data_IF_520199195775
#
_entry.id   IF_520199195775
#
_cell.length_a   1.000
_cell.length_b   1.000
_cell.length_c   1.000
_cell.angle_alpha   90.00
_cell.angle_beta   90.00
_cell.angle_gamma   90.00
#
_symmetry.space_group_name_H-M   'P 1'
#
loop_
_entity.id
_entity.type
_entity.pdbx_description
1 polymer ?
#
# COMPACT_ATOMS: atom_id res chain seq x y z
N UNK A 1 25.89 -0.56 16.54
CA UNK A 1 25.37 0.03 15.37
C UNK A 1 26.41 -0.10 13.87
N UNK A 2 26.28 -1.01 13.76
CA UNK A 2 26.52 -1.24 12.26
C UNK A 2 26.57 -2.02 11.34
N UNK A 3 25.02 -3.26 11.98
CA UNK A 3 24.54 -4.17 11.07
C UNK A 3 23.30 -4.63 10.12
N UNK A 4 22.50 -3.35 10.53
CA UNK A 4 21.64 -3.06 10.01
C UNK A 4 21.29 -3.24 8.36
N UNK A 5 22.43 -3.50 7.45
CA UNK A 5 22.27 -3.55 6.45
C UNK A 5 21.76 -5.19 5.71
N UNK A 6 21.03 -5.59 6.37
CA UNK A 6 20.57 -7.38 5.21
C UNK A 6 19.16 -7.37 5.13
N UNK A 7 18.42 -6.15 5.67
CA UNK A 7 16.86 -6.57 5.32
C UNK A 7 16.79 -6.06 4.26
N UNK A 8 16.98 -4.54 3.77
CA UNK A 8 17.20 -3.79 2.61
C UNK A 8 17.45 -4.25 1.14
N UNK A 9 17.85 -5.66 1.21
CA UNK A 9 17.25 -6.27 -0.45
C UNK A 9 16.00 -6.09 -0.89
N UNK A 10 15.55 -4.57 -0.70
CA UNK A 10 15.03 -3.80 -1.89
C UNK A 10 14.63 -5.15 -2.99
N UNK A 11 13.52 -5.63 -2.87
CA UNK A 11 12.31 -6.67 -3.80
C UNK A 11 12.56 -5.02 -5.14
N UNK A 12 13.57 -4.35 -5.31
CA UNK A 12 13.06 -3.65 -7.00
C UNK A 12 13.12 -4.54 -8.22
N UNK A 13 13.65 -5.69 -7.86
CA UNK A 13 13.95 -6.90 -8.87
C UNK A 13 12.90 -7.06 -9.11
N UNK A 14 11.00 -7.21 -8.56
CA UNK A 14 10.32 -7.62 -8.96
C UNK A 14 9.39 -7.07 -10.30
N UNK A 15 10.12 -7.50 -11.11
CA UNK A 15 9.35 -7.41 -12.43
C UNK A 15 8.27 -6.41 -13.11
N UNK A 16 8.59 -5.03 -13.83
CA UNK A 16 8.53 -3.94 -14.00
C UNK A 16 6.95 -4.42 -15.33
N UNK A 17 6.52 -5.20 -15.01
CA UNK A 17 5.11 -5.50 -15.87
C UNK A 17 3.97 -6.46 -15.14
N UNK A 18 3.42 -6.18 -14.09
CA UNK A 18 2.58 -7.44 -13.44
C UNK A 18 1.11 -6.18 -12.97
N UNK A 19 0.18 -6.33 -13.97
CA UNK A 19 -1.39 -6.22 -13.98
C UNK A 19 -1.88 -5.26 -12.69
N UNK A 20 -0.90 -3.94 -12.62
CA UNK A 20 -1.50 -3.36 -11.72
C UNK A 20 -2.12 -2.28 -12.08
N UNK A 21 -3.57 -1.55 -11.54
CA UNK A 21 -4.38 -0.97 -11.90
C UNK A 21 -4.12 0.82 -11.66
N UNK A 22 -5.09 1.29 -12.44
CA UNK A 22 -5.09 3.08 -12.08
C UNK A 22 -4.52 3.32 -10.49
N UNK A 23 -5.62 2.66 -9.86
CA UNK A 23 -5.54 2.88 -8.16
C UNK A 23 -4.18 2.58 -7.87
N UNK A 24 -3.07 1.29 -7.92
CA UNK A 24 -2.07 1.27 -7.71
C UNK A 24 -1.16 2.55 -8.05
N UNK A 25 -1.08 2.72 -9.00
CA UNK A 25 -0.93 4.59 -9.31
C UNK A 25 -1.01 5.43 -8.88
N UNK A 26 -2.46 5.88 -8.26
CA UNK A 26 -2.97 7.03 -7.48
C UNK A 26 -2.62 6.58 -6.12
N UNK A 27 -2.21 5.23 -5.80
CA UNK A 27 -1.52 5.06 -4.46
C UNK A 27 -0.26 5.33 -4.35
N UNK A 28 0.39 5.37 -5.26
CA UNK A 28 1.81 5.47 -5.32
C UNK A 28 2.09 7.19 -5.07
N UNK A 29 1.31 7.39 -6.07
CA UNK A 29 1.35 9.23 -5.38
C UNK A 29 0.71 9.75 -4.31
N UNK A 30 -0.11 8.94 -3.62
CA UNK A 30 -0.34 9.26 -2.72
C UNK A 30 -1.52 10.45 -2.45
N UNK A 31 -2.26 10.65 -3.56
CA UNK A 31 -3.91 11.37 -4.25
C UNK A 31 -4.73 10.51 -3.84
N UNK A 32 -5.22 11.14 -2.54
CA UNK A 32 -6.46 10.16 -2.08
C UNK A 32 -7.34 11.01 -2.64
N UNK A 33 -7.63 12.08 -3.18
CA UNK A 33 -8.62 12.92 -3.88
C UNK A 33 -9.12 11.81 -5.15
N UNK A 34 -8.40 11.43 -5.72
CA UNK A 34 -8.15 10.69 -7.34
C UNK A 34 -8.61 9.00 -6.86
N UNK A 35 -8.05 8.89 -5.87
CA UNK A 35 -8.34 7.47 -5.33
C UNK A 35 -9.62 6.88 -5.08
N UNK A 36 -10.44 8.20 -4.03
CA UNK A 36 -11.91 8.36 -3.90
C UNK A 36 -12.63 8.34 -5.13
N UNK A 37 -12.41 9.14 -6.66
CA UNK A 37 -13.47 9.36 -6.93
C UNK A 37 -13.17 7.81 -7.94
N UNK A 38 -12.23 7.04 -8.04
CA UNK A 38 -11.79 5.62 -8.56
C UNK A 38 -12.49 4.65 -7.79
N UNK A 39 -12.77 4.81 -5.84
CA UNK A 39 -13.48 3.81 -5.55
C UNK A 39 -15.12 4.42 -6.15
N UNK A 40 -15.12 5.53 -6.08
CA UNK A 40 -16.77 5.80 -6.52
C UNK A 40 -17.39 5.44 -7.68
N UNK A 41 -16.69 5.48 -9.02
CA UNK A 41 -17.22 4.58 -10.18
C UNK A 41 -17.08 3.07 -9.55
N UNK A 42 -15.56 2.38 -9.16
CA UNK A 42 -15.89 0.99 -9.35
C UNK A 42 -14.95 0.35 -7.76
N UNK A 43 -16.04 0.42 -7.03
CA UNK A 43 -15.82 -0.04 -5.19
C UNK A 43 -14.40 -1.72 -5.60
N UNK A 44 -14.80 -1.96 -6.30
CA UNK A 44 -14.10 -3.58 -6.75
C UNK A 44 -12.83 -3.34 -6.92
N UNK A 45 -12.14 -1.81 -7.65
CA UNK A 45 -10.90 -1.85 -7.87
C UNK A 45 -9.75 -1.90 -7.14
N UNK A 46 -10.05 -1.79 -5.48
CA UNK A 46 -8.51 -2.36 -5.23
C UNK A 46 -8.10 -3.87 -4.92
N UNK A 47 -9.13 -4.50 -5.62
CA UNK A 47 -8.76 -6.36 -5.02
C UNK A 47 -8.91 -6.50 -7.20
N UNK A 48 -8.72 -5.77 -7.97
CA UNK A 48 -9.16 -6.34 -9.47
C UNK A 48 -7.77 -6.67 -9.47
N UNK A 49 -6.71 -6.27 -8.90
CA UNK A 49 -5.36 -5.83 -9.55
C UNK A 49 -4.41 -7.06 -9.16
N UNK A 50 -4.05 -7.83 -10.68
CA UNK A 50 -3.06 -8.85 -10.27
C UNK A 50 -1.65 -8.78 -9.58
N UNK A 51 -1.00 -7.05 -9.88
CA UNK A 51 0.02 -6.82 -9.26
C UNK A 51 -0.02 -6.55 -7.72
N UNK A 52 1.05 -5.23 -7.44
CA UNK A 52 0.82 -4.71 -6.40
C UNK A 52 -0.36 -4.13 -5.75
N UNK A 53 -0.88 -4.70 -4.70
CA UNK A 53 -2.19 -4.10 -4.66
C UNK A 53 -2.20 -2.55 -3.95
N UNK A 54 -3.10 -1.71 -4.05
CA UNK A 54 -2.76 0.07 -4.19
C UNK A 54 -2.84 0.04 -2.44
N UNK A 55 -2.90 -0.75 -1.82
CA UNK A 55 -2.60 -0.60 0.06
C UNK A 55 -1.37 -1.06 0.48
N UNK A 56 -0.80 -2.04 -0.13
CA UNK A 56 0.61 -2.27 0.13
C UNK A 56 1.27 -1.26 -0.66
N UNK A 57 1.32 -0.56 -1.85
CA UNK A 57 1.74 0.65 -2.23
C UNK A 57 2.22 2.07 -1.46
N UNK A 58 0.55 2.34 -0.85
CA UNK A 58 0.52 3.02 0.20
C UNK A 58 1.58 2.88 1.12
N UNK A 59 1.22 1.60 1.72
CA UNK A 59 2.08 1.28 2.79
C UNK A 59 3.43 1.62 3.13
N UNK A 60 3.77 1.04 1.72
CA UNK A 60 5.35 0.95 1.19
C UNK A 60 6.15 2.34 0.69
N UNK A 61 4.77 3.34 0.67
CA UNK A 61 5.42 4.42 0.50
C UNK A 61 5.17 6.06 1.63
N UNK A 62 4.67 5.34 2.09
CA UNK A 62 4.25 5.93 3.61
C UNK A 62 3.12 7.01 3.36
N UNK A 63 1.98 6.43 2.56
CA UNK A 63 1.00 7.63 2.49
C UNK A 63 -0.41 7.00 3.25
N UNK A 64 0.55 7.69 4.70
CA UNK A 64 -1.01 7.04 5.46
C UNK A 64 -2.20 7.40 5.52
N UNK A 65 -2.86 8.98 4.57
CA UNK A 65 -4.12 9.01 4.72
C UNK A 65 -5.11 7.95 3.08
N UNK A 66 -4.12 7.67 2.15
CA UNK A 66 -3.99 6.88 1.87
C UNK A 66 -4.59 5.13 2.09
N UNK A 67 -3.50 4.97 3.13
CA UNK A 67 -3.32 3.73 3.87
C UNK A 67 -4.55 3.46 4.18
N UNK A 68 -5.25 4.37 5.09
CA UNK A 68 -6.86 4.79 6.07
C UNK A 68 -7.89 4.44 5.12
N UNK A 69 -7.63 4.93 4.38
CA UNK A 69 -8.89 5.04 2.76
C UNK A 69 -9.46 3.48 2.48
N UNK A 70 -7.55 3.24 1.98
CA UNK A 70 -7.74 1.64 1.48
C UNK A 70 -7.49 0.31 2.34
N UNK A 71 -7.14 0.77 3.25
CA UNK A 71 -7.56 -0.49 4.60
C UNK A 71 -9.22 -0.82 4.45
N UNK A 72 -10.08 -0.26 4.70
CA UNK A 72 -11.52 -1.02 4.76
C UNK A 72 -12.14 -1.69 3.82
N UNK A 73 -11.44 -1.34 2.31
CA UNK A 73 -12.08 -1.90 0.91
C UNK A 73 -11.46 -2.53 0.19
N UNK A 74 -10.12 -3.20 1.21
CA UNK A 74 -8.93 -3.86 0.00
C UNK A 74 -9.04 -5.40 0.64
N UNK A 75 -9.43 -6.27 0.15
CA UNK A 75 -9.07 -7.67 0.76
C UNK A 75 -7.96 -7.92 0.83
N UNK A 76 -7.23 -8.69 2.14
CA UNK A 76 -5.90 -9.67 2.47
C UNK A 76 -5.96 -10.74 2.62
N UNK A 77 -5.40 -11.20 1.45
CA UNK A 77 -6.09 -12.59 1.23
C UNK A 77 -4.53 -13.52 1.88
N UNK A 78 -3.39 -12.82 1.58
CA UNK A 78 -2.25 -13.84 1.54
C UNK A 78 -1.79 -12.83 3.11
N UNK A 79 -1.11 -13.74 3.87
CA UNK A 79 -0.54 -13.45 5.23
C UNK A 79 0.53 -12.53 5.39
N UNK A 80 1.55 -13.12 4.24
CA UNK A 80 2.68 -12.21 3.94
C UNK A 80 2.40 -10.61 3.65
N UNK A 81 1.36 -10.31 2.95
CA UNK A 81 0.94 -8.91 2.54
C UNK A 81 0.61 -8.25 3.54
N UNK A 82 -0.11 -9.00 4.67
CA UNK A 82 -0.56 -8.25 5.78
C UNK A 82 0.82 -7.76 6.50
N UNK A 83 1.46 -8.62 6.94
CA UNK A 83 2.56 -8.45 7.72
C UNK A 83 3.67 -7.79 6.88
N UNK A 84 3.52 -7.61 6.07
CA UNK A 84 4.39 -6.27 5.54
C UNK A 84 3.89 -4.94 5.17
N UNK A 85 2.41 -5.48 5.05
CA UNK A 85 2.08 -3.81 5.42
C UNK A 85 1.99 -3.28 6.66
N UNK A 86 2.05 -4.24 7.82
CA UNK A 86 2.09 -3.57 9.02
C UNK A 86 3.75 -2.86 9.78
N UNK A 87 4.96 -4.06 8.63
CA UNK A 87 5.98 -3.59 8.84
C UNK A 87 6.07 -2.34 8.08
N UNK A 88 5.60 -1.91 7.22
CA UNK A 88 5.95 -0.82 6.36
C UNK A 88 5.07 0.35 7.24
N UNK A 89 3.87 0.13 7.61
CA UNK A 89 3.61 1.27 8.01
C UNK A 89 3.82 1.43 9.88
N UNK A 90 4.87 0.66 10.08
CA UNK A 90 5.82 0.69 11.97
C UNK A 90 7.06 1.87 11.41
N UNK A 91 7.43 1.41 9.76
CA UNK A 91 8.99 1.82 9.29
C UNK A 91 8.64 3.03 9.21
N UNK A 92 8.13 3.36 8.94
CA UNK A 92 7.03 4.83 8.07
C UNK A 92 6.88 6.04 9.18
N UNK A 93 6.59 5.64 10.45
CA UNK A 93 5.74 5.78 10.93
C UNK A 93 4.42 6.56 10.94
N UNK A 94 3.56 5.86 10.16
CA UNK A 94 2.53 6.20 9.72
C UNK A 94 1.02 5.52 11.07
N UNK A 95 1.49 4.64 11.46
CA UNK A 95 0.47 4.35 12.66
C UNK A 95 0.58 5.29 13.63
N UNK A 96 1.11 6.24 13.82
CA UNK A 96 0.86 6.72 15.28
C UNK A 96 0.37 8.49 14.55
N UNK A 97 0.23 8.88 13.11
CA UNK A 97 0.00 10.61 13.02
C UNK A 97 -1.55 10.64 13.52
N UNK A 98 -2.23 10.12 13.44
CA UNK A 98 -3.95 9.90 13.83
C UNK A 98 -4.53 9.35 14.48
N UNK A 99 -4.49 9.56 15.99
CA UNK A 99 -5.44 9.02 16.92
C UNK A 99 -6.21 7.81 15.90
N UNK A 100 -5.89 6.27 15.87
CA UNK A 100 -7.14 5.18 15.63
C UNK A 100 -7.12 5.03 17.23
N UNK A 101 -7.84 5.14 17.89
CA UNK A 101 -8.98 4.84 18.85
C UNK A 101 -9.92 6.01 18.83
#
# INVERSE_FOLDING_TARGET
MKDFCLGTKINILRKRNVGNTALTYAAATGNVKIAEMMLEENPELPNLGRGVKSLSMAAFLGHSQMVQRLYPVTTIDNPDDRDDIFINCVRKDVYGKHKLL
#
